data_IF_201256861755
#
_entry.id   IF_201256861755
#
_cell.length_a   1.000
_cell.length_b   1.000
_cell.length_c   1.000
_cell.angle_alpha   90.00
_cell.angle_beta   90.00
_cell.angle_gamma   90.00
#
_symmetry.space_group_name_H-M   'P 1'
#
loop_
_entity.id
_entity.type
_entity.pdbx_description
1 polymer ?
#
# COMPACT_ATOMS: atom_id res chain seq x y z
N UNK A 1 -11.01 3.40 -24.04
CA UNK A 1 -10.67 4.28 -24.52
C UNK A 1 -11.16 4.20 -25.86
N UNK A 2 -11.53 5.30 -26.56
CA UNK A 2 -12.32 5.04 -28.23
C UNK A 2 -11.12 5.79 -29.11
N UNK A 3 -10.75 5.85 -29.91
CA UNK A 3 -9.98 6.95 -30.93
C UNK A 3 -10.62 8.09 -31.56
N UNK A 4 -10.89 9.07 -31.56
CA UNK A 4 -11.51 10.22 -32.39
C UNK A 4 -10.90 10.36 -33.61
N UNK A 5 -12.22 10.69 -34.96
CA UNK A 5 -11.89 11.07 -36.07
C UNK A 5 -10.45 11.26 -36.44
N UNK A 6 -10.03 12.58 -35.96
CA UNK A 6 -8.96 13.92 -36.04
C UNK A 6 -7.60 12.94 -35.48
N UNK A 7 -7.62 12.49 -34.79
CA UNK A 7 -6.40 11.49 -34.24
C UNK A 7 -5.99 10.67 -35.22
N UNK A 8 -7.12 9.72 -35.43
CA UNK A 8 -7.42 8.44 -36.89
C UNK A 8 -7.06 9.10 -38.14
N UNK A 9 -7.16 10.15 -38.22
CA UNK A 9 -6.56 11.33 -39.49
C UNK A 9 -5.22 11.39 -39.43
N UNK A 10 -4.11 11.55 -38.60
CA UNK A 10 -3.08 11.53 -38.38
C UNK A 10 -1.69 9.93 -38.62
N UNK A 11 -2.84 8.92 -38.49
CA UNK A 11 -2.36 7.96 -38.44
C UNK A 11 -2.41 7.32 -39.49
N UNK A 12 -3.42 7.95 -40.61
CA UNK A 12 -4.22 6.81 -41.55
C UNK A 12 -2.96 6.77 -42.38
N UNK A 13 -2.33 6.77 -42.41
CA UNK A 13 -0.75 6.60 -43.79
C UNK A 13 0.20 5.90 -43.08
N UNK A 14 0.01 4.96 -42.00
CA UNK A 14 0.95 4.50 -41.21
C UNK A 14 0.24 3.02 -41.50
N UNK A 15 1.09 1.87 -42.37
CA UNK A 15 0.49 0.81 -43.00
C UNK A 15 -0.01 -0.35 -42.41
N UNK A 16 0.68 -0.84 -41.09
CA UNK A 16 0.94 -1.29 -40.39
C UNK A 16 -0.06 -1.15 -38.75
N UNK A 17 -0.65 -1.66 -38.15
CA UNK A 17 -1.25 -1.67 -36.92
C UNK A 17 0.00 -1.34 -35.81
N UNK A 18 0.50 -1.79 -35.98
CA UNK A 18 1.99 -2.01 -34.84
C UNK A 18 2.60 -0.28 -35.31
N UNK A 19 2.91 0.23 -36.45
CA UNK A 19 3.32 1.02 -36.50
C UNK A 19 2.59 2.39 -35.96
N UNK A 20 1.04 2.08 -36.25
CA UNK A 20 -0.08 3.17 -35.53
C UNK A 20 0.42 3.13 -33.82
N UNK A 21 0.19 2.12 -33.54
CA UNK A 21 0.41 1.59 -32.10
C UNK A 21 1.78 2.43 -31.24
N UNK A 22 2.54 1.82 -32.12
CA UNK A 22 4.11 2.37 -32.06
C UNK A 22 3.91 4.43 -31.96
N UNK A 23 3.23 4.80 -32.70
CA UNK A 23 3.59 6.14 -32.92
C UNK A 23 2.26 7.07 -31.84
N UNK A 24 1.33 5.94 -31.69
CA UNK A 24 0.24 6.69 -30.38
C UNK A 24 0.78 6.65 -29.54
N UNK A 25 1.51 5.39 -29.07
CA UNK A 25 2.35 5.25 -28.25
C UNK A 25 3.33 6.58 -27.85
N UNK A 26 4.80 6.74 -28.53
CA UNK A 26 4.99 7.78 -28.93
C UNK A 26 4.74 9.45 -28.91
N UNK A 27 3.27 8.95 -29.30
CA UNK A 27 2.52 10.51 -28.80
C UNK A 27 1.94 10.79 -28.01
N UNK A 28 0.94 9.72 -26.81
CA UNK A 28 0.28 9.67 -26.05
C UNK A 28 0.76 9.42 -24.93
N UNK A 29 1.18 8.32 -25.16
CA UNK A 29 2.08 7.71 -24.26
C UNK A 29 3.35 8.78 -23.53
N UNK A 30 3.35 9.34 -22.10
CA UNK A 30 4.08 10.07 -21.80
C UNK A 30 5.42 9.84 -20.94
N UNK A 31 5.57 8.30 -21.06
CA UNK A 31 6.44 7.46 -20.37
C UNK A 31 5.76 7.20 -18.40
N UNK A 32 4.45 7.41 -18.23
CA UNK A 32 4.21 7.32 -17.32
C UNK A 32 4.72 6.72 -15.97
N UNK A 33 5.14 5.41 -16.68
CA UNK A 33 5.64 4.26 -15.47
C UNK A 33 6.49 5.08 -14.18
N UNK A 34 7.08 5.40 -14.39
CA UNK A 34 8.36 6.13 -13.43
C UNK A 34 7.23 7.15 -12.37
N UNK A 35 6.07 8.09 -13.63
CA UNK A 35 6.18 9.01 -12.91
C UNK A 35 4.90 8.51 -11.92
N UNK A 36 3.86 7.67 -12.20
CA UNK A 36 3.36 6.39 -11.69
C UNK A 36 3.80 5.89 -10.60
N UNK A 37 4.93 5.26 -10.93
CA UNK A 37 5.46 4.58 -9.56
C UNK A 37 6.30 5.94 -8.45
N UNK A 38 6.78 6.76 -9.18
CA UNK A 38 6.64 8.08 -7.91
C UNK A 38 5.71 8.36 -7.30
N UNK A 39 4.43 8.42 -8.13
CA UNK A 39 3.73 8.91 -7.68
C UNK A 39 3.04 7.90 -6.32
N UNK A 40 3.37 6.55 -6.09
CA UNK A 40 2.83 5.16 -5.61
C UNK A 40 3.86 5.81 -4.75
N UNK A 41 4.64 5.52 -4.78
CA UNK A 41 6.22 5.77 -3.43
C UNK A 41 5.73 6.84 -2.56
N UNK A 42 5.61 8.00 -3.08
CA UNK A 42 5.13 9.30 -2.30
C UNK A 42 3.89 8.96 -1.95
N UNK A 43 2.93 8.14 -2.23
CA UNK A 43 1.82 8.00 -1.64
C UNK A 43 2.08 7.01 -0.23
N UNK A 44 2.61 6.14 -0.47
CA UNK A 44 3.07 5.10 0.22
C UNK A 44 4.03 4.85 1.15
N UNK A 45 4.90 6.99 1.29
CA UNK A 45 5.78 6.63 2.40
C UNK A 45 4.83 8.26 3.16
N UNK A 46 4.20 8.46 2.60
CA UNK A 46 3.03 9.62 3.21
C UNK A 46 1.66 9.12 3.57
N UNK A 47 1.10 8.18 3.41
CA UNK A 47 -0.21 7.83 3.91
C UNK A 47 -0.05 7.54 5.40
N UNK A 48 -0.64 8.22 5.91
CA UNK A 48 -0.71 7.72 7.90
C UNK A 48 -2.34 7.57 7.51
N UNK A 49 -2.50 6.49 9.16
CA UNK A 49 -4.08 6.48 9.74
C UNK A 49 -4.93 7.79 9.97
N UNK A 50 -4.04 8.34 10.57
CA UNK A 50 -4.27 9.87 11.03
C UNK A 50 -6.31 9.90 11.30
N UNK A 51 -6.58 9.00 12.09
CA UNK A 51 -8.07 8.72 13.18
C UNK A 51 -8.76 8.17 12.34
N UNK A 52 -8.45 7.27 11.24
CA UNK A 52 -9.21 6.78 10.00
C UNK A 52 -9.04 5.35 10.70
N UNK A 53 -10.35 4.69 9.99
CA UNK A 53 -10.39 3.23 11.13
C UNK A 53 -9.08 2.15 10.59
N UNK A 54 -8.21 1.52 11.10
CA UNK A 54 -7.67 0.26 10.93
C UNK A 54 -7.79 -0.42 9.67
N UNK A 55 -8.86 -0.77 9.43
CA UNK A 55 -8.90 -1.73 8.03
C UNK A 55 -9.44 -0.75 6.69
N UNK A 56 -9.56 0.87 7.43
CA UNK A 56 -9.79 1.38 5.68
C UNK A 56 -7.90 2.33 5.46
N UNK A 57 -7.11 2.26 6.59
CA UNK A 57 -5.49 2.50 6.15
C UNK A 57 -4.86 0.86 5.84
N UNK A 58 -5.52 0.05 6.44
CA UNK A 58 -4.82 -1.22 5.85
C UNK A 58 -5.02 -1.56 4.55
N UNK A 59 -6.46 -1.22 3.81
CA UNK A 59 -6.61 -1.49 2.77
C UNK A 59 -6.40 -0.70 1.37
N UNK A 60 -6.40 0.77 1.88
CA UNK A 60 -5.49 1.55 0.96
C UNK A 60 -4.16 1.24 1.19
N UNK A 61 -3.49 0.75 1.99
CA UNK A 61 -1.37 0.05 2.12
C UNK A 61 -1.91 -0.99 1.55
N UNK A 62 -2.92 -1.54 1.07
CA UNK A 62 -2.38 -3.09 -0.34
C UNK A 62 -2.68 -2.74 -1.48
N UNK A 63 -3.94 -1.75 -1.37
CA UNK A 63 -4.47 -1.46 -3.12
C UNK A 63 -2.53 -0.65 -3.52
N UNK A 64 -1.73 0.05 -2.68
CA UNK A 64 -0.98 0.78 -3.64
C UNK A 64 0.39 -0.27 -3.22
N UNK A 65 0.54 -0.81 -2.35
CA UNK A 65 1.56 -2.26 -2.64
C UNK A 65 1.23 -3.30 -3.89
N UNK A 66 0.15 -3.42 -3.74
CA UNK A 66 -0.12 -4.55 -5.18
C UNK A 66 0.24 -3.62 -6.32
N UNK A 67 -0.48 -1.90 -6.58
CA UNK A 67 0.07 -1.73 -7.55
C UNK A 67 1.31 -1.16 -7.97
N UNK A 68 2.24 -0.78 -6.83
CA UNK A 68 3.60 -0.88 -7.04
C UNK A 68 4.22 -2.53 -7.71
N UNK A 69 4.21 -3.44 -6.94
CA UNK A 69 3.89 -4.92 -6.98
C UNK A 69 4.03 -5.30 -9.05
N UNK A 70 2.40 -4.49 -9.41
CA UNK A 70 2.23 -4.61 -10.95
C UNK A 70 3.09 -3.91 -11.68
N UNK A 71 3.80 -2.96 -11.47
CA UNK A 71 4.36 -1.80 -12.49
C UNK A 71 6.55 -2.19 -12.12
N UNK A 72 6.79 -3.17 -11.01
CA UNK A 72 8.08 -3.53 -10.84
C UNK A 72 8.67 -4.46 -12.41
N UNK A 73 9.61 -3.86 -12.50
CA UNK A 73 10.39 -4.29 -13.90
C UNK A 73 12.09 -5.08 -13.51
N UNK A 74 11.49 -5.80 -12.36
CA UNK A 74 12.80 -6.39 -12.07
C UNK A 74 12.51 -7.74 -12.70
N UNK A 75 13.86 -8.04 -13.98
CA UNK A 75 13.69 -9.56 -14.15
C UNK A 75 15.08 -10.18 -13.18
N UNK A 76 14.56 -10.91 -12.67
CA UNK A 76 15.38 -11.82 -11.74
C UNK A 76 14.92 -13.13 -12.26
N UNK A 77 16.58 -14.03 -12.34
CA UNK A 77 16.51 -15.26 -12.88
C UNK A 77 16.43 -16.48 -12.08
N UNK A 78 17.70 -16.20 -11.04
CA UNK A 78 17.74 -17.06 -9.76
C UNK A 78 16.28 -17.07 -9.01
N UNK A 79 16.26 -17.92 -8.78
CA UNK A 79 14.62 -18.32 -7.19
C UNK A 79 15.53 -17.81 -6.10
N UNK A 80 16.72 -18.15 -5.60
CA UNK A 80 17.08 -17.63 -4.46
C UNK A 80 17.15 -16.04 -4.23
N UNK A 81 17.57 -15.13 -5.09
CA UNK A 81 17.82 -13.94 -5.59
C UNK A 81 16.28 -13.56 -5.51
N UNK A 82 15.50 -14.31 -6.15
CA UNK A 82 13.60 -14.56 -6.11
C UNK A 82 12.97 -14.09 -5.06
N UNK A 83 13.48 -14.74 -4.12
CA UNK A 83 13.01 -15.26 -2.64
C UNK A 83 13.73 -14.15 -1.75
N UNK A 84 14.97 -13.65 -2.10
CA UNK A 84 15.18 -12.63 -1.23
C UNK A 84 14.70 -11.45 -1.47
N UNK A 85 14.72 -10.85 -2.86
CA UNK A 85 14.01 -9.71 -2.76
C UNK A 85 12.63 -9.67 -2.42
N UNK A 86 11.76 -10.53 -2.79
CA UNK A 86 10.55 -10.42 -2.20
C UNK A 86 10.63 -10.41 -0.75
N UNK A 87 11.29 -11.34 -0.17
CA UNK A 87 11.18 -10.55 1.32
C UNK A 87 11.78 -9.52 1.73
N UNK A 88 12.68 -8.60 1.35
CA UNK A 88 13.23 -7.35 1.35
C UNK A 88 11.73 -6.38 0.69
N UNK A 89 11.36 -6.78 0.31
CA UNK A 89 10.15 -5.62 -0.31
C UNK A 89 9.16 -6.28 0.46
N UNK A 90 8.70 -7.35 1.35
CA UNK A 90 7.97 -7.35 2.09
C UNK A 90 8.22 -6.76 3.17
N UNK A 91 9.12 -6.94 4.26
CA UNK A 91 10.04 -6.58 5.15
C UNK A 91 9.69 -4.97 4.83
N UNK A 92 10.02 -4.21 3.51
CA UNK A 92 9.62 -2.44 3.22
C UNK A 92 8.29 -2.33 3.58
N UNK A 93 7.39 -2.92 2.90
CA UNK A 93 5.42 -3.04 2.99
C UNK A 93 5.61 -2.71 4.65
N UNK A 94 6.09 -4.33 5.54
CA UNK A 94 5.59 -3.64 7.21
C UNK A 94 6.13 -2.42 7.48
N UNK A 95 7.44 -1.70 7.27
CA UNK A 95 8.10 -0.76 7.76
C UNK A 95 6.99 0.18 7.47
N UNK A 96 6.60 0.27 6.12
CA UNK A 96 6.11 1.93 5.37
C UNK A 96 4.21 1.38 6.16
N UNK A 97 3.66 0.15 6.16
CA UNK A 97 2.51 0.17 7.38
C UNK A 97 2.61 0.55 8.71
N UNK A 98 3.54 0.46 9.61
CA UNK A 98 3.86 0.25 10.96
C UNK A 98 4.01 2.09 11.12
N UNK A 99 4.78 2.36 10.35
CA UNK A 99 5.18 3.83 10.23
C UNK A 99 3.94 4.64 10.37
N UNK A 100 3.05 4.40 9.45
CA UNK A 100 2.08 4.92 8.93
C UNK A 100 0.79 4.84 10.16
N UNK A 101 0.68 4.37 11.12
CA UNK A 101 -0.10 4.04 12.12
C UNK A 101 -0.19 5.23 13.10
N UNK A 102 -1.34 5.42 13.80
CA UNK A 102 -1.14 6.18 14.43
C UNK A 102 -0.40 5.92 15.87
N UNK A 103 -0.26 7.47 16.82
CA UNK A 103 0.49 7.25 18.26
C UNK A 103 -0.57 5.83 19.37
N UNK A 104 -1.40 5.35 19.12
CA UNK A 104 -2.08 4.53 19.62
C UNK A 104 -1.32 3.32 19.57
N UNK A 105 -0.71 2.82 18.83
CA UNK A 105 0.01 1.20 18.57
C UNK A 105 0.96 1.54 18.70
N UNK A 106 1.92 2.43 19.27
CA UNK A 106 2.96 2.54 19.28
C UNK A 106 3.68 1.69 20.22
N UNK A 107 3.11 1.64 21.14
CA UNK A 107 3.67 -0.24 21.69
C UNK A 107 3.61 -1.44 21.17
N UNK A 108 2.51 -1.84 20.61
CA UNK A 108 2.63 -2.82 19.77
C UNK A 108 3.72 -3.29 18.56
N UNK A 109 3.88 -1.83 17.62
CA UNK A 109 4.72 -1.50 17.02
C UNK A 109 6.56 -1.67 17.51
N UNK A 110 6.65 -1.62 18.76
CA UNK A 110 7.65 -1.43 19.36
C UNK A 110 7.99 -3.30 19.53
N UNK A 111 7.04 -3.86 19.45
CA UNK A 111 6.91 -5.47 20.17
C UNK A 111 7.25 -6.22 18.78
N UNK A 112 6.15 -5.70 17.68
CA UNK A 112 6.15 -6.62 16.43
C UNK A 112 7.67 -6.25 15.89
N UNK A 113 8.33 -5.21 16.03
CA UNK A 113 9.70 -4.89 15.26
C UNK A 113 10.85 -5.35 15.87
N UNK A 114 10.17 -6.16 17.34
CA UNK A 114 11.38 -7.04 17.61
C UNK A 114 11.07 -8.54 17.95
N UNK A 115 10.34 -8.85 16.57
CA UNK A 115 10.35 -10.14 16.26
C UNK A 115 11.00 -10.74 15.11
N UNK A 116 12.03 -11.96 15.28
CA UNK A 116 12.56 -12.39 14.41
C UNK A 116 12.30 -13.95 14.13
N UNK A 117 11.75 -14.15 13.01
CA UNK A 117 11.39 -13.38 11.76
C UNK A 117 10.80 -12.40 11.96
N UNK A 118 10.61 -11.16 11.60
CA UNK A 118 9.53 -10.10 11.55
C UNK A 118 8.56 -10.78 10.79
N UNK A 119 7.39 -10.41 11.51
CA UNK A 119 6.09 -11.10 10.75
C UNK A 119 5.30 -10.57 9.52
N UNK A 120 5.12 -11.05 8.53
CA UNK A 120 4.29 -10.45 7.12
C UNK A 120 3.69 -8.98 7.15
N UNK A 121 3.05 -8.68 6.47
CA UNK A 121 1.85 -7.16 7.06
C UNK A 121 0.54 -7.96 7.27
N UNK A 122 -0.02 -9.43 6.89
CA UNK A 122 -1.24 -9.62 7.49
C UNK A 122 -1.03 -10.18 8.84
N UNK A 123 0.00 -10.75 9.11
CA UNK A 123 0.44 -11.27 10.43
C UNK A 123 0.14 -10.05 11.38
N UNK A 124 1.25 -8.96 10.84
CA UNK A 124 1.43 -7.12 11.50
C UNK A 124 -0.45 -6.54 11.87
N UNK A 125 -1.16 -6.65 10.83
CA UNK A 125 -2.27 -6.19 10.82
C UNK A 125 -3.17 -6.95 12.02
N UNK A 126 -3.04 -8.13 11.96
CA UNK A 126 -3.78 -9.16 13.21
C UNK A 126 -3.20 -8.80 14.37
N UNK A 127 -1.98 -8.39 14.60
CA UNK A 127 -1.51 -8.02 15.92
C UNK A 127 -1.86 -7.04 15.86
N UNK A 128 -1.92 -6.04 15.29
CA UNK A 128 -2.53 -4.60 15.71
C UNK A 128 -3.79 -4.57 16.07
N UNK A 129 -4.41 -4.88 15.32
CA UNK A 129 -6.18 -4.92 14.93
C UNK A 129 -6.79 -5.73 16.60
N UNK A 130 -5.72 -6.90 16.80
CA UNK A 130 -6.09 -7.56 18.41
C UNK A 130 -5.93 -6.83 19.49
N UNK A 131 -4.86 -5.83 19.35
CA UNK A 131 -4.51 -4.59 20.34
C UNK A 131 -5.81 -3.47 20.05
N UNK A 132 -5.80 -2.93 19.25
CA UNK A 132 -7.18 -2.20 18.79
C UNK A 132 -8.14 -2.62 19.50
N UNK A 133 -8.85 -4.09 19.56
CA UNK A 133 -10.30 -4.52 20.36
C UNK A 133 -9.62 -4.86 21.74
N UNK A 134 -8.18 -4.69 22.10
CA UNK A 134 -8.24 -4.36 23.67
C UNK A 134 -8.28 -3.54 24.00
N UNK A 135 -8.10 -2.39 23.27
CA UNK A 135 -8.68 -0.88 23.79
C UNK A 135 -9.52 -0.59 24.14
N UNK A 136 -10.43 -1.02 23.12
CA UNK A 136 -11.68 -0.42 22.71
C UNK A 136 -12.78 -1.53 24.26
N UNK A 137 -12.44 -2.51 24.64
CA UNK A 137 -12.78 -3.20 25.84
C UNK A 137 -12.29 -2.53 27.08
N UNK A 138 -11.19 -2.38 27.51
CA UNK A 138 -10.79 -1.39 28.63
C UNK A 138 -11.45 -0.04 28.38
N UNK A 139 -11.81 0.91 27.74
CA UNK A 139 -12.20 1.97 27.46
C UNK A 139 -13.54 1.88 28.13
N UNK A 140 -14.61 0.50 27.21
CA UNK A 140 -15.73 0.17 27.89
C UNK A 140 -15.75 0.19 29.34
N UNK A 141 -15.15 -0.98 30.04
CA UNK A 141 -15.03 -1.12 31.34
C UNK A 141 -14.70 0.07 32.10
N UNK A 142 -13.54 1.20 31.93
CA UNK A 142 -13.73 2.40 32.85
C UNK A 142 -14.76 3.35 32.46
N UNK A 143 -15.61 3.07 31.34
CA UNK A 143 -17.06 4.10 31.85
C UNK A 143 -18.05 3.30 32.55
N UNK A 144 -18.41 2.36 32.50
CA UNK A 144 -18.81 1.47 33.41
C UNK A 144 -18.62 1.74 34.84
N UNK A 145 -17.54 2.10 34.84
CA UNK A 145 -17.03 2.22 36.48
C UNK A 145 -17.45 3.50 37.02
N UNK A 146 -17.20 4.63 36.20
CA UNK A 146 -17.59 5.81 36.25
C UNK A 146 -19.12 6.23 36.05
N UNK A 147 -20.35 5.91 35.52
CA UNK A 147 -20.83 6.10 35.89
C UNK A 147 -21.55 4.82 36.82
N UNK A 148 -20.95 3.90 37.73
CA UNK A 148 -21.42 3.35 38.92
C UNK A 148 -20.67 4.16 40.00
N UNK A 149 -19.91 4.55 39.78
CA UNK A 149 -19.21 5.62 41.03
C UNK A 149 -19.93 7.31 40.84
N UNK A 150 -20.77 7.22 40.19
CA UNK A 150 -21.30 8.56 40.04
C UNK A 150 -23.03 8.54 40.62
N UNK A 151 -23.32 7.26 40.71
CA UNK A 151 -24.61 6.90 41.50
C UNK A 151 -24.94 6.54 43.20
N UNK A 152 -24.12 7.21 43.47
CA UNK A 152 -23.93 6.90 45.43
C UNK A 152 -24.13 8.31 45.90
#
# INVERSE_FOLDING_TARGET
MSMSPEIMKRYLRLPIAQEIWSALSKAFYDGSDELQVFTLNKKAFTTKQSGRSLFEYYGESIEFFCELDHRDKVVMKDPEDIAAYRKSIERQLVHIFLAGLDGDFEQVRGEILLKDPLPDLEECYALIRREAMRHASMKAESNNLDTSAMVV
#
